data_IF_715654461235
#
_entry.id   IF_715654461235
#
_cell.length_a   1.000
_cell.length_b   1.000
_cell.length_c   1.000
_cell.angle_alpha   90.00
_cell.angle_beta   90.00
_cell.angle_gamma   90.00
#
_symmetry.space_group_name_H-M   'P 1'
#
loop_
_entity.id
_entity.type
_entity.pdbx_description
1 polymer ?
#
# COMPACT_ATOMS: atom_id res chain seq x y z
N UNK A 1 -19.19 -11.52 -19.39
CA UNK A 1 -17.82 -10.66 -19.26
C UNK A 1 -17.40 -10.46 -17.98
N UNK A 2 -18.00 -10.13 -16.84
CA UNK A 2 -17.83 -9.47 -15.38
C UNK A 2 -17.27 -10.50 -14.62
N UNK A 3 -17.37 -12.07 -14.66
CA UNK A 3 -16.97 -12.95 -13.56
C UNK A 3 -15.38 -13.23 -14.33
N UNK A 4 -15.13 -13.63 -15.45
CA UNK A 4 -14.03 -13.97 -16.12
C UNK A 4 -12.55 -12.69 -15.77
N UNK A 5 -12.66 -11.35 -15.93
CA UNK A 5 -12.08 -10.73 -15.37
C UNK A 5 -11.98 -10.76 -14.01
N UNK A 6 -12.60 -10.77 -12.87
CA UNK A 6 -12.52 -10.89 -11.78
C UNK A 6 -12.03 -12.23 -11.47
N UNK A 7 -12.52 -13.34 -12.00
CA UNK A 7 -11.10 -14.40 -12.02
C UNK A 7 -9.68 -14.25 -11.70
N UNK A 8 -9.18 -13.80 -13.15
CA UNK A 8 -7.87 -13.06 -13.82
C UNK A 8 -7.39 -12.05 -12.79
N UNK A 9 -8.12 -11.42 -11.93
CA UNK A 9 -7.52 -10.54 -11.29
C UNK A 9 -7.39 -11.24 -9.87
N UNK A 10 -7.92 -11.88 -9.15
CA UNK A 10 -8.06 -12.85 -8.59
C UNK A 10 -6.55 -13.86 -8.36
N UNK A 11 -6.75 -14.56 -9.52
CA UNK A 11 -5.05 -15.54 -10.26
C UNK A 11 -4.07 -14.95 -10.26
N UNK A 12 -4.10 -13.38 -10.48
CA UNK A 12 -2.39 -12.56 -10.62
C UNK A 12 -2.69 -11.85 -9.18
N UNK A 13 -3.70 -11.81 -8.12
CA UNK A 13 -3.36 -11.49 -7.02
C UNK A 13 -2.67 -12.74 -6.23
N UNK A 14 -3.42 -13.36 -6.55
CA UNK A 14 -2.93 -14.81 -5.45
C UNK A 14 -1.43 -15.49 -6.25
N UNK A 15 -1.62 -15.71 -7.60
CA UNK A 15 0.17 -15.10 -7.83
C UNK A 15 1.46 -14.63 -7.24
N UNK A 16 0.68 -13.34 -6.74
CA UNK A 16 1.78 -12.00 -5.71
C UNK A 16 1.91 -13.10 -4.35
N UNK A 17 1.32 -14.16 -3.64
CA UNK A 17 1.61 -14.53 -2.59
C UNK A 17 2.79 -15.88 -3.18
N UNK A 18 1.83 -16.11 -4.02
CA UNK A 18 2.56 -18.07 -4.43
C UNK A 18 4.08 -17.63 -4.74
N UNK A 19 4.56 -16.10 -5.38
CA UNK A 19 5.43 -16.43 -6.21
C UNK A 19 7.17 -16.32 -5.28
N UNK A 20 6.46 -15.62 -3.75
CA UNK A 20 7.79 -15.17 -2.97
C UNK A 20 7.99 -16.10 -2.01
N UNK A 21 6.93 -18.17 -1.97
CA UNK A 21 7.14 -18.93 -1.26
C UNK A 21 8.30 -19.93 -1.88
N UNK A 22 8.41 -19.89 -2.94
CA UNK A 22 9.52 -20.54 -4.32
C UNK A 22 10.41 -19.87 -4.43
N UNK A 23 11.18 -18.74 -4.43
CA UNK A 23 12.25 -18.47 -4.20
C UNK A 23 12.62 -17.70 -2.81
N UNK A 24 13.86 -18.47 -2.20
CA UNK A 24 14.31 -17.76 -1.01
C UNK A 24 14.91 -15.88 -1.29
N UNK A 25 14.49 -15.59 -0.29
CA UNK A 25 14.10 -13.72 -0.43
C UNK A 25 15.33 -13.27 -1.02
N UNK A 26 15.16 -12.53 -2.57
CA UNK A 26 16.59 -11.98 -3.22
C UNK A 26 16.34 -10.60 -2.64
N UNK A 27 16.75 -10.34 -1.44
CA UNK A 27 17.09 -9.23 -1.14
C UNK A 27 18.06 -8.10 -1.86
N UNK A 28 18.26 -7.24 -1.88
CA UNK A 28 18.72 -6.39 -2.77
C UNK A 28 18.95 -4.98 -1.87
N UNK A 29 20.03 -4.51 -2.14
CA UNK A 29 20.34 -2.89 -1.86
C UNK A 29 19.76 -1.79 -2.64
N UNK A 30 18.83 -1.06 -1.71
CA UNK A 30 18.04 0.37 -2.54
C UNK A 30 18.12 0.93 -1.93
N UNK A 31 17.57 2.67 -2.58
CA UNK A 31 17.58 3.66 -1.65
C UNK A 31 15.57 3.72 -1.31
N UNK A 32 15.42 3.99 -0.59
CA UNK A 32 13.76 4.25 -0.48
C UNK A 32 13.61 5.49 -1.37
N UNK A 33 13.87 6.23 -1.14
CA UNK A 33 13.61 7.55 -2.35
C UNK A 33 13.31 7.57 -3.69
N UNK A 34 14.70 6.45 -4.17
CA UNK A 34 14.67 5.83 -5.88
C UNK A 34 13.29 4.91 -6.09
N UNK A 35 12.85 4.05 -5.30
CA UNK A 35 11.94 3.09 -5.13
C UNK A 35 10.67 3.98 -5.18
N UNK A 36 10.47 5.02 -4.06
CA UNK A 36 9.35 5.61 -3.88
C UNK A 36 8.75 6.72 -5.24
N UNK A 37 10.66 7.25 -5.97
CA UNK A 37 10.33 7.91 -7.17
C UNK A 37 9.18 7.28 -8.31
N UNK A 38 10.18 6.14 -8.56
CA UNK A 38 9.22 4.84 -9.67
C UNK A 38 8.29 4.42 -9.57
N UNK A 39 7.78 4.66 -8.34
CA UNK A 39 6.32 4.19 -7.86
C UNK A 39 5.46 5.58 -8.15
N UNK A 40 5.65 6.49 -7.57
CA UNK A 40 5.18 8.31 -7.79
C UNK A 40 4.74 8.55 -9.40
N UNK A 41 5.81 8.53 -10.25
CA UNK A 41 6.20 7.86 -11.37
C UNK A 41 4.92 7.13 -12.48
N UNK A 42 4.44 6.11 -11.68
CA UNK A 42 3.66 5.42 -12.31
C UNK A 42 2.13 5.80 -12.10
N UNK A 43 1.71 6.77 -10.86
CA UNK A 43 0.35 7.23 -10.52
C UNK A 43 0.20 8.89 -10.65
N UNK A 44 1.54 9.57 -10.88
CA UNK A 44 1.03 10.82 -11.73
C UNK A 44 0.53 11.16 -13.13
N UNK A 45 0.53 10.62 -13.85
CA UNK A 45 -0.59 10.36 -14.81
C UNK A 45 -1.81 10.51 -14.46
N UNK A 46 -2.46 9.51 -13.57
CA UNK A 46 -3.86 9.45 -12.73
C UNK A 46 -4.30 10.88 -11.93
N UNK A 47 -3.12 11.60 -10.94
CA UNK A 47 -3.46 11.98 -10.38
C UNK A 47 -3.55 13.73 -10.75
N UNK A 48 -2.83 13.94 -11.88
CA UNK A 48 -3.12 15.02 -12.59
C UNK A 48 -3.93 15.02 -13.27
N UNK A 49 -5.19 13.76 -13.89
CA UNK A 49 -6.32 14.19 -14.64
C UNK A 49 -7.09 14.38 -13.84
N UNK A 50 -7.11 14.26 -12.36
CA UNK A 50 -8.06 14.35 -10.89
C UNK A 50 -7.33 15.46 -10.69
N UNK A 51 -6.47 16.50 -11.13
CA UNK A 51 -5.88 17.33 -10.49
C UNK A 51 -6.00 17.72 -9.05
N UNK A 52 -5.06 16.51 -8.49
CA UNK A 52 -4.37 16.38 -7.31
C UNK A 52 -2.98 16.01 -7.52
N UNK A 53 -2.03 15.95 -5.93
CA UNK A 53 -0.83 15.94 -6.34
C UNK A 53 -0.24 14.89 -5.28
N UNK A 54 1.27 14.63 -5.07
CA UNK A 54 1.56 13.80 -3.68
C UNK A 54 2.19 15.09 -3.27
N UNK A 55 2.18 14.89 -2.16
CA UNK A 55 3.02 16.06 -1.26
C UNK A 55 3.72 14.85 -0.44
N UNK A 56 5.14 15.37 -0.37
CA UNK A 56 6.74 14.29 -0.46
C UNK A 56 7.04 14.73 0.96
N UNK A 57 6.75 14.07 2.18
CA UNK A 57 7.68 14.88 2.79
C UNK A 57 8.88 13.60 4.05
N UNK A 58 10.12 13.17 3.62
CA UNK A 58 10.70 12.84 3.58
C UNK A 58 12.48 13.21 4.09
N UNK A 59 12.45 11.98 5.42
CA UNK A 59 13.97 12.22 5.80
C UNK A 59 15.23 11.70 5.00
N UNK A 60 16.19 11.81 4.99
CA UNK A 60 17.16 11.08 4.08
C UNK A 60 17.71 9.71 5.10
N UNK A 61 17.17 9.30 3.83
CA UNK A 61 17.72 7.33 3.99
C UNK A 61 18.68 6.95 3.77
N UNK A 62 19.49 5.85 4.10
CA UNK A 62 20.86 5.66 4.08
C UNK A 62 20.00 4.18 2.74
N UNK A 63 21.33 3.75 2.09
CA UNK A 63 20.56 2.73 1.42
C UNK A 63 20.44 1.76 2.07
N UNK A 64 19.69 0.63 2.45
CA UNK A 64 19.64 -0.54 3.21
C UNK A 64 19.26 -1.98 2.39
N UNK A 65 19.72 -3.09 3.26
CA UNK A 65 19.05 -4.51 2.51
C UNK A 65 17.38 -5.09 3.05
N UNK A 66 16.79 -4.92 1.63
CA UNK A 66 15.52 -5.79 2.05
C UNK A 66 14.91 -6.36 0.94
N UNK A 67 14.03 -7.06 0.47
CA UNK A 67 12.95 -7.66 -0.74
C UNK A 67 12.21 -6.37 -1.11
N UNK A 68 12.65 -5.49 -1.92
CA UNK A 68 12.64 -4.41 -2.66
C UNK A 68 11.18 -4.88 -3.35
N UNK A 69 11.24 -5.55 -3.90
CA UNK A 69 9.77 -6.04 -4.85
C UNK A 69 8.26 -6.02 -4.03
N UNK A 70 8.84 -6.55 -2.84
CA UNK A 70 7.79 -6.60 -1.84
C UNK A 70 6.76 -5.05 -1.02
N UNK A 71 8.13 -4.48 -0.82
CA UNK A 71 8.02 -3.25 0.05
C UNK A 71 7.22 -2.10 -1.24
N UNK A 72 7.56 -2.56 -2.72
CA UNK A 72 7.32 -1.70 -3.87
C UNK A 72 5.42 -2.06 -3.93
N UNK A 73 5.00 -3.78 -3.63
CA UNK A 73 3.95 -3.96 -3.99
C UNK A 73 2.86 -3.37 -2.36
N UNK A 74 3.50 -3.65 -1.52
CA UNK A 74 2.43 -3.15 -0.15
C UNK A 74 2.63 -1.64 -0.92
N UNK A 75 3.70 -0.73 -0.89
CA UNK A 75 3.45 0.87 -1.09
C UNK A 75 2.49 1.16 -2.22
N UNK A 76 2.78 0.41 -3.21
CA UNK A 76 1.75 0.32 -4.58
C UNK A 76 0.03 0.20 -4.26
N UNK A 77 -0.26 -0.77 -3.29
CA UNK A 77 -1.14 -1.36 -2.51
C UNK A 77 -2.31 -0.20 -1.83
N UNK A 78 -1.29 0.49 -0.64
CA UNK A 78 -1.33 1.53 -0.34
C UNK A 78 -1.56 2.91 -0.49
N UNK A 79 -0.83 3.26 -1.92
CA UNK A 79 -1.27 4.53 -2.93
C UNK A 79 -2.23 4.32 -3.45
N UNK A 80 -2.66 2.95 -4.52
CA UNK A 80 -3.64 3.17 -5.43
C UNK A 80 -4.98 3.04 -3.75
N UNK A 81 -5.02 2.25 -2.59
CA UNK A 81 -6.44 2.69 -1.97
C UNK A 81 -6.38 3.87 -1.55
N UNK A 82 -5.68 4.96 -1.55
CA UNK A 82 -5.70 6.27 -1.26
C UNK A 82 -6.00 7.34 -2.46
N UNK A 83 -5.02 7.08 -4.00
CA UNK A 83 -6.13 7.61 -5.37
C UNK A 83 -7.60 6.71 -4.68
N UNK A 84 -7.89 6.05 -4.51
CA UNK A 84 -9.24 5.36 -5.15
C UNK A 84 -10.70 5.92 -3.75
N UNK A 85 -9.95 6.56 -2.48
CA UNK A 85 -10.73 6.09 -2.01
C UNK A 85 -10.55 8.23 -1.44
N UNK A 86 -9.63 9.20 -1.38
CA UNK A 86 -9.48 10.46 -1.32
C UNK A 86 -9.91 11.24 -2.53
N UNK A 87 -10.12 12.39 -2.59
CA UNK A 87 -10.34 13.20 -3.59
C UNK A 87 -9.58 14.54 -3.78
N UNK A 88 -8.88 14.08 -3.11
CA UNK A 88 -7.48 15.42 -2.24
C UNK A 88 -6.14 14.78 -2.73
N UNK A 89 -4.81 15.51 -2.22
CA UNK A 89 -4.09 15.56 -2.42
C UNK A 89 -3.68 14.01 -1.64
N UNK A 90 -2.47 13.55 -1.47
CA UNK A 90 -2.08 11.97 -1.09
C UNK A 90 -0.61 12.72 -0.58
N UNK A 91 -0.94 13.01 0.58
CA UNK A 91 0.42 13.06 1.67
C UNK A 91 1.66 11.65 1.97
N UNK A 92 2.72 11.89 1.57
CA UNK A 92 3.76 10.38 2.31
C UNK A 92 5.03 10.76 2.59
N UNK A 93 4.92 10.58 4.06
CA UNK A 93 5.85 10.51 4.90
C UNK A 93 6.97 9.66 4.75
N UNK A 94 7.95 9.93 5.12
CA UNK A 94 9.15 8.82 5.24
C UNK A 94 9.62 9.16 6.54
N UNK A 95 10.22 8.80 7.21
CA UNK A 95 10.86 8.94 8.87
C UNK A 95 12.34 7.11 8.86
N UNK A 96 12.83 8.11 9.40
CA UNK A 96 14.10 6.71 9.97
C UNK A 96 14.33 7.38 10.72
N UNK A 97 14.54 6.36 11.78
CA UNK A 97 14.60 6.05 13.10
C UNK A 97 16.19 5.61 13.59
N UNK A 98 16.95 4.94 12.87
CA UNK A 98 18.02 4.71 12.60
C UNK A 98 18.30 3.15 11.85
N UNK A 99 17.33 1.75 13.09
CA UNK A 99 17.00 0.49 13.03
C UNK A 99 15.36 0.46 12.09
N UNK A 100 14.61 1.45 11.75
CA UNK A 100 13.93 1.38 10.82
C UNK A 100 13.17 2.39 9.77
N UNK A 101 12.45 2.06 8.71
CA UNK A 101 12.19 2.94 7.76
C UNK A 101 10.82 3.12 7.72
N UNK A 102 9.70 4.46 8.42
CA UNK A 102 8.71 4.38 8.24
C UNK A 102 8.16 5.15 7.12
N UNK A 103 7.09 4.59 6.34
CA UNK A 103 6.64 4.73 5.03
C UNK A 103 5.05 5.36 5.29
N UNK A 104 5.03 6.33 5.03
CA UNK A 104 3.28 6.54 5.25
C UNK A 104 2.65 7.71 4.66
N UNK A 105 1.52 6.85 4.12
CA UNK A 105 0.57 7.11 2.79
C UNK A 105 -0.53 7.95 3.69
N UNK A 106 -0.58 8.95 3.75
CA UNK A 106 -1.92 9.87 4.06
C UNK A 106 -2.72 10.04 2.82
N UNK A 107 -3.98 10.12 3.19
CA UNK A 107 -5.15 9.97 2.51
C UNK A 107 -6.27 11.07 3.23
N UNK A 108 -7.31 12.14 2.62
CA UNK A 108 -8.17 12.62 3.45
C UNK A 108 -9.65 11.69 2.77
N UNK A 109 -9.39 10.47 2.67
CA UNK A 109 -11.13 9.85 2.05
C UNK A 109 -11.87 9.69 2.62
N UNK A 110 -13.02 8.73 2.40
CA UNK A 110 -13.93 7.95 3.45
C UNK A 110 -13.11 7.48 5.22
N UNK A 111 -12.27 7.49 5.33
CA UNK A 111 -11.92 6.78 6.41
C UNK A 111 -12.24 5.23 6.59
N UNK A 112 -12.20 4.93 7.93
CA UNK A 112 -12.49 3.52 8.66
C UNK A 112 -12.85 3.63 9.25
N UNK A 113 -14.35 2.72 9.74
CA UNK A 113 -14.74 2.80 11.23
C UNK A 113 -13.72 1.67 12.07
N UNK A 114 -13.59 2.58 13.24
CA UNK A 114 -12.79 1.54 14.26
C UNK A 114 -13.26 -0.23 14.71
N UNK A 115 -14.27 -0.44 14.05
CA UNK A 115 -15.12 -2.03 14.40
C UNK A 115 -14.10 -2.60 13.09
N UNK A 116 -13.73 -1.61 12.11
CA UNK A 116 -13.23 -2.51 10.51
C UNK A 116 -11.98 -2.71 10.39
N UNK A 117 -11.20 -1.69 11.32
CA UNK A 117 -9.80 -1.62 11.32
C UNK A 117 -8.98 -2.80 11.15
N UNK A 118 -9.15 -4.22 12.30
CA UNK A 118 -8.41 -4.81 12.42
C UNK A 118 -9.02 -6.58 11.16
N UNK A 119 -10.43 -5.74 10.62
CA UNK A 119 -10.94 -6.92 9.53
C UNK A 119 -10.34 -6.25 7.89
N UNK A 120 -10.13 -5.28 7.62
CA UNK A 120 -9.63 -4.44 6.55
C UNK A 120 -8.16 -5.54 5.68
N UNK A 121 -7.85 -6.23 6.43
CA UNK A 121 -6.81 -7.43 6.36
C UNK A 121 -7.36 -8.78 5.89
N UNK A 122 -8.91 -8.84 6.57
CA UNK A 122 -8.84 -10.17 5.84
C UNK A 122 -9.14 -10.34 4.75
N UNK A 123 -9.42 -11.46 4.28
CA UNK A 123 -9.50 -11.90 2.86
C UNK A 123 -10.84 -11.54 2.63
N UNK A 124 -10.58 -10.84 1.02
CA UNK A 124 -11.88 -10.44 0.62
C UNK A 124 -12.98 -9.36 1.27
N UNK A 125 -12.55 -8.78 2.20
CA UNK A 125 -13.05 -8.43 3.15
C UNK A 125 -13.39 -6.61 2.67
N UNK A 126 -14.57 -5.96 2.67
CA UNK A 126 -14.58 -4.62 2.29
C UNK A 126 -15.77 -3.90 3.12
N UNK A 127 -15.67 -2.73 3.44
CA UNK A 127 -16.06 -2.03 4.24
C UNK A 127 -17.79 -1.93 3.07
N UNK A 128 -18.81 -2.12 3.99
CA UNK A 128 -20.41 -1.55 3.38
C UNK A 128 -20.53 -0.30 2.53
N UNK A 129 -19.62 0.77 3.42
CA UNK A 129 -19.67 2.35 2.28
C UNK A 129 -18.73 2.01 0.68
N UNK A 130 -18.00 1.10 0.62
CA UNK A 130 -17.23 0.59 -0.24
C UNK A 130 -17.92 0.04 -1.13
N UNK A 131 -18.97 -0.64 -0.67
CA UNK A 131 -19.47 -1.88 -1.90
C UNK A 131 -20.18 -1.16 -2.97
N UNK A 132 -20.81 0.30 -2.44
CA UNK A 132 -21.55 0.64 -2.94
C UNK A 132 -21.22 2.19 -4.39
N UNK A 133 -19.76 2.62 -3.77
CA UNK A 133 -18.50 3.17 -5.20
C UNK A 133 -18.51 1.88 -6.16
N UNK A 134 -18.96 1.55 -7.65
CA UNK A 134 -18.44 0.63 -8.34
C UNK A 134 -16.96 0.53 -8.61
N UNK A 135 -16.52 0.82 -7.44
CA UNK A 135 -14.96 0.90 -7.56
C UNK A 135 -14.80 -0.94 -7.51
N UNK A 136 -14.28 -1.39 -8.30
CA UNK A 136 -14.33 -2.94 -8.29
C UNK A 136 -12.50 -3.08 -7.79
N UNK A 137 -12.81 -3.23 -6.42
CA UNK A 137 -11.75 -4.04 -6.17
C UNK A 137 -12.29 -5.40 -5.70
N UNK A 138 -10.74 -6.40 -5.77
CA UNK A 138 -10.82 -8.08 -5.28
C UNK A 138 -11.39 -7.83 -3.66
N UNK A 139 -10.84 -7.08 -2.60
CA UNK A 139 -10.39 -7.48 -1.24
C UNK A 139 -9.75 -7.99 -0.97
N UNK A 140 -8.37 -8.25 -2.18
CA UNK A 140 -7.45 -9.16 -1.34
C UNK A 140 -5.92 -7.85 -1.22
N UNK A 141 -5.78 -6.88 -1.79
CA UNK A 141 -5.01 -5.84 -1.59
C UNK A 141 -4.29 -5.83 -0.53
N UNK A 142 -5.33 -5.47 0.80
CA UNK A 142 -4.36 -5.66 2.09
C UNK A 142 -4.13 -6.79 2.39
N UNK A 143 -4.81 -7.65 2.51
CA UNK A 143 -4.61 -8.74 2.48
C UNK A 143 -3.41 -9.50 2.14
N UNK A 144 -2.82 -9.00 0.91
CA UNK A 144 -1.69 -9.28 0.65
C UNK A 144 -0.62 -8.34 0.85
N UNK A 145 -1.19 -6.76 0.89
CA UNK A 145 -0.18 -6.64 1.57
C UNK A 145 0.47 -6.67 3.03
N UNK A 146 0.22 -7.48 4.06
CA UNK A 146 0.19 -7.92 5.55
C UNK A 146 0.76 -9.08 5.79
N UNK A 147 0.19 -10.01 4.34
CA UNK A 147 1.11 -11.33 4.11
C UNK A 147 2.42 -11.16 3.78
N UNK A 148 2.59 -9.91 3.00
CA UNK A 148 3.68 -9.73 2.31
C UNK A 148 4.96 -8.87 3.40
N UNK A 149 4.05 -7.87 4.13
CA UNK A 149 5.05 -7.32 5.34
C UNK A 149 5.70 -8.08 6.15
N UNK A 150 4.35 -9.29 6.64
CA UNK A 150 4.92 -10.47 7.55
C UNK A 150 5.88 -11.52 6.78
N UNK A 151 6.54 -11.38 5.93
CA UNK A 151 7.02 -12.57 5.25
C UNK A 151 8.56 -11.52 5.58
N UNK A 152 8.83 -10.33 5.27
CA UNK A 152 9.67 -9.65 4.78
C UNK A 152 10.43 -9.38 6.46
N UNK A 153 9.62 -9.29 7.41
CA UNK A 153 9.50 -9.56 8.82
C UNK A 153 9.65 -7.62 9.43
N UNK A 154 8.08 -7.07 8.34
CA UNK A 154 8.13 -5.30 8.49
C UNK A 154 6.44 -5.35 8.96
N UNK A 155 6.10 -4.50 9.34
CA UNK A 155 5.02 -4.34 10.23
C UNK A 155 3.99 -3.32 9.67
N UNK A 156 2.77 -3.49 9.65
CA UNK A 156 1.90 -2.27 8.74
C UNK A 156 1.03 -2.02 9.62
N UNK A 157 0.83 -0.40 9.62
CA UNK A 157 -0.09 0.48 11.04
C UNK A 157 -0.88 0.94 10.43
N UNK A 158 -1.91 1.05 10.88
CA UNK A 158 -3.28 2.06 10.16
C UNK A 158 -3.72 2.59 11.07
N UNK A 159 -4.14 4.17 10.45
CA UNK A 159 -4.91 4.92 11.92
C UNK A 159 -5.71 5.85 10.92
N UNK A 160 -7.31 5.68 11.26
CA UNK A 160 -8.27 6.14 10.19
C UNK A 160 -9.26 6.47 11.28
N UNK A 161 -10.19 7.81 10.73
CA UNK A 161 -11.33 8.39 11.04
C UNK A 161 -11.85 8.36 10.43
N UNK A 162 -13.48 7.80 10.71
CA UNK A 162 -14.34 8.06 9.36
C UNK A 162 -15.08 9.22 9.10
N UNK A 163 -14.97 9.38 7.44
CA UNK A 163 -14.75 10.92 7.03
C UNK A 163 -13.61 11.46 7.21
N UNK A 164 -12.71 11.46 7.69
CA UNK A 164 -11.51 12.27 7.60
C UNK A 164 -10.62 11.82 7.05
N UNK A 165 -10.60 10.46 6.86
CA UNK A 165 -9.62 10.17 6.21
C UNK A 165 -8.50 9.05 6.32
N UNK A 166 -7.54 8.39 6.32
CA UNK A 166 -6.67 7.30 6.65
C UNK A 166 -4.80 7.25 6.21
N UNK A 167 -4.63 6.81 7.68
CA UNK A 167 -2.62 7.12 7.43
C UNK A 167 -2.64 5.37 7.46
N UNK A 168 -1.82 4.86 6.52
CA UNK A 168 -1.04 3.05 5.96
C UNK A 168 0.44 3.42 6.04
N UNK A 169 0.76 2.98 7.24
CA UNK A 169 1.88 3.16 7.35
C UNK A 169 3.18 1.81 7.21
N UNK A 170 4.08 1.35 6.25
CA UNK A 170 4.72 0.42 6.72
C UNK A 170 6.11 0.78 7.65
N UNK A 171 6.82 -0.14 7.96
CA UNK A 171 7.27 -0.20 9.03
C UNK A 171 8.29 -1.60 8.83
N UNK A 172 9.80 -0.83 7.57
CA UNK A 172 10.21 -1.30 7.15
C UNK A 172 11.59 -1.84 8.25
N UNK A 173 11.96 -3.10 8.77
CA UNK A 173 13.05 -3.19 9.57
C UNK A 173 14.25 -3.19 8.47
N UNK A 174 15.65 -2.30 8.81
CA UNK A 174 16.74 -2.69 8.02
C UNK A 174 18.14 -3.81 8.62
N UNK A 175 17.81 -4.53 7.60
CA UNK A 175 18.80 -5.91 7.51
C UNK A 175 19.87 -5.38 7.01
#
# INVERSE_FOLDING_TARGET
MMQSDRLSLMFDELNQVISLHNNEQNQTVFKIDELLLGLLDNFTPVMKRENRAFIVDADKVAEFRQVEIAIERILSNFINNAIKFSDSDIKIIVKDDGDHVKVSIEDSGIGIAQKDINRIFERTYRVEQSRNKMTGGSGLGLYIAKTLANQIDSEIEVKSILNVGSVFSLIITKK
#
